data_IF_816415602477
#
_entry.id   IF_816415602477
#
_cell.length_a   1.000
_cell.length_b   1.000
_cell.length_c   1.000
_cell.angle_alpha   90.00
_cell.angle_beta   90.00
_cell.angle_gamma   90.00
#
_symmetry.space_group_name_H-M   'P 1'
#
loop_
_entity.id
_entity.type
_entity.pdbx_description
1 polymer ?
#
# COMPACT_ATOMS: atom_id res chain seq x y z
N UNK A 1 12.01 -2.53 19.10
CA UNK A 1 12.20 -2.74 20.17
C UNK A 1 13.47 -2.81 21.12
N UNK A 2 14.47 -3.95 21.21
CA UNK A 2 15.61 -3.94 21.53
C UNK A 2 17.06 -2.53 21.28
N UNK A 3 16.34 -2.37 19.66
CA UNK A 3 17.45 -1.36 19.34
C UNK A 3 16.93 0.33 19.81
N UNK A 4 16.10 0.03 20.03
CA UNK A 4 15.49 1.37 21.27
C UNK A 4 15.81 1.18 22.16
N UNK A 5 16.10 0.44 22.96
CA UNK A 5 16.41 0.69 24.07
C UNK A 5 18.10 0.69 24.32
N UNK A 6 18.61 0.63 23.52
CA UNK A 6 19.95 0.49 23.33
C UNK A 6 20.49 1.89 23.44
N UNK A 7 19.65 2.64 22.57
CA UNK A 7 20.37 4.01 22.81
C UNK A 7 20.39 4.94 23.90
N UNK A 8 19.75 4.19 24.82
CA UNK A 8 19.89 4.63 26.57
C UNK A 8 21.39 3.67 26.92
N UNK A 9 21.91 3.45 26.46
CA UNK A 9 23.48 2.92 26.89
C UNK A 9 24.29 3.54 26.59
N UNK A 10 24.22 4.31 25.91
CA UNK A 10 25.38 5.10 25.53
C UNK A 10 26.14 6.01 26.63
N UNK A 11 27.49 5.75 26.69
CA UNK A 11 28.36 6.46 27.33
C UNK A 11 28.24 5.22 28.99
N UNK A 12 27.64 4.71 29.22
CA UNK A 12 27.76 3.57 30.42
C UNK A 12 28.88 2.71 30.06
N UNK A 13 28.92 1.94 30.87
CA UNK A 13 30.84 1.13 30.87
C UNK A 13 30.15 -0.36 30.53
N UNK A 14 30.36 -0.48 29.43
CA UNK A 14 30.48 -2.11 29.13
C UNK A 14 28.87 -2.76 28.69
N UNK A 15 27.81 -1.78 28.26
CA UNK A 15 26.68 -1.67 28.46
C UNK A 15 26.21 -3.38 27.43
N UNK A 16 24.97 -3.75 28.43
CA UNK A 16 24.59 -4.91 27.68
C UNK A 16 22.92 -4.89 27.61
N UNK A 17 22.00 -5.29 26.79
CA UNK A 17 20.69 -5.33 26.88
C UNK A 17 20.21 -6.85 26.34
N UNK A 18 19.32 -7.80 26.98
CA UNK A 18 18.91 -8.85 26.26
C UNK A 18 17.55 -8.89 26.77
N UNK A 19 16.45 -9.39 25.98
CA UNK A 19 15.44 -9.90 26.25
C UNK A 19 15.28 -11.63 27.35
N UNK A 20 14.97 -11.75 27.92
CA UNK A 20 15.39 -13.10 29.31
C UNK A 20 13.49 -13.99 29.17
N UNK A 21 12.66 -12.99 28.73
CA UNK A 21 11.37 -13.65 28.50
C UNK A 21 10.65 -12.87 27.85
N UNK A 22 9.92 -13.30 26.66
CA UNK A 22 9.54 -12.80 25.44
C UNK A 22 7.90 -13.58 25.32
N UNK A 23 6.66 -13.09 25.57
CA UNK A 23 5.31 -13.42 25.68
C UNK A 23 4.51 -12.27 24.70
N UNK A 24 4.29 -13.01 23.63
CA UNK A 24 2.97 -12.18 22.60
C UNK A 24 1.95 -12.38 23.47
N UNK A 25 1.24 -11.05 23.05
CA UNK A 25 0.08 -10.72 23.42
C UNK A 25 -0.67 -10.39 22.05
N UNK A 26 -2.18 -10.56 21.85
CA UNK A 26 -2.46 -9.99 20.91
C UNK A 26 -3.20 -8.40 21.14
N UNK A 27 -3.04 -7.51 20.29
CA UNK A 27 -3.57 -6.45 20.24
C UNK A 27 -5.13 -5.79 20.54
N UNK A 28 -6.29 -6.97 19.43
CA UNK A 28 -7.51 -6.96 19.76
C UNK A 28 -7.44 -8.42 18.88
N UNK A 29 -8.89 -8.85 19.01
CA UNK A 29 -9.28 -10.07 18.38
C UNK A 29 -8.71 -9.93 16.86
N UNK A 30 -7.49 -11.01 16.96
CA UNK A 30 -6.92 -11.97 15.71
C UNK A 30 -5.94 -11.03 15.50
N UNK A 31 -5.14 -9.87 16.28
CA UNK A 31 -4.46 -8.87 16.27
C UNK A 31 -5.00 -7.45 15.16
N UNK A 32 -5.78 -7.57 14.81
CA UNK A 32 -6.62 -6.51 13.91
C UNK A 32 -6.45 -5.41 14.70
N UNK A 33 -6.21 -4.11 14.18
CA UNK A 33 -6.45 -3.01 14.83
C UNK A 33 -7.33 -1.94 14.18
N UNK A 34 -7.31 -2.08 12.63
CA UNK A 34 -8.93 -1.53 11.55
C UNK A 34 -8.77 -2.36 10.45
N UNK A 35 -9.34 -1.08 9.48
CA UNK A 35 -8.89 -1.33 8.14
C UNK A 35 -8.43 -0.07 7.10
N UNK A 36 -7.31 -0.08 6.89
CA UNK A 36 -7.02 1.89 6.19
C UNK A 36 -7.54 1.17 4.61
N UNK A 37 -8.17 2.03 4.24
CA UNK A 37 -8.62 2.28 3.08
C UNK A 37 -7.96 3.78 2.27
N UNK A 38 -6.73 2.78 1.10
CA UNK A 38 -5.99 3.83 0.85
C UNK A 38 -6.58 4.01 -0.66
N UNK A 39 -7.43 5.07 -0.77
CA UNK A 39 -8.00 5.08 -2.35
C UNK A 39 -8.82 4.27 -2.48
N UNK A 40 -8.69 3.76 -3.87
CA UNK A 40 -9.72 3.37 -4.62
C UNK A 40 -8.97 1.62 -4.70
N UNK A 41 -7.89 1.24 -4.45
CA UNK A 41 -7.46 -0.10 -5.21
C UNK A 41 -6.80 -0.94 -3.83
N UNK A 42 -7.03 -0.49 -2.75
CA UNK A 42 -6.28 -1.11 -1.51
C UNK A 42 -6.97 -0.20 0.03
N UNK A 43 -7.51 -1.84 0.73
CA UNK A 43 -7.73 -2.27 2.21
C UNK A 43 -6.34 -2.32 2.83
N UNK A 44 -5.78 -1.34 3.47
CA UNK A 44 -4.69 -2.02 4.06
C UNK A 44 -4.73 -2.18 5.38
N UNK A 45 -4.84 -3.85 5.59
CA UNK A 45 -5.38 -4.34 7.03
C UNK A 45 -4.43 -3.68 7.73
N UNK A 46 -4.40 -2.50 8.71
CA UNK A 46 -4.04 -2.17 9.78
C UNK A 46 -3.95 -3.01 10.93
N UNK A 47 -2.40 -4.00 11.24
CA UNK A 47 -2.28 -5.00 12.44
C UNK A 47 -0.94 -5.05 13.12
N UNK A 48 -0.99 -5.14 14.18
CA UNK A 48 -0.13 -5.03 15.23
C UNK A 48 -0.15 -5.91 16.33
N UNK A 49 0.56 -6.08 17.72
CA UNK A 49 1.25 -7.15 17.98
C UNK A 49 1.41 -6.36 19.40
N UNK A 50 1.40 -6.78 20.67
CA UNK A 50 2.09 -6.66 22.00
C UNK A 50 3.14 -7.76 22.47
N UNK A 51 4.31 -6.77 23.09
CA UNK A 51 5.52 -7.60 23.22
C UNK A 51 5.60 -7.73 24.96
N UNK A 52 5.14 -8.24 25.58
CA UNK A 52 5.28 -8.44 27.05
C UNK A 52 6.37 -9.28 27.13
N UNK A 53 7.36 -8.46 27.65
CA UNK A 53 9.38 -9.29 28.05
C UNK A 53 9.93 -8.31 29.18
N UNK A 54 10.72 -9.65 29.32
CA UNK A 54 11.47 -8.94 30.22
C UNK A 54 12.95 -8.66 30.07
N UNK A 55 13.56 -7.76 30.25
CA UNK A 55 14.64 -7.07 29.34
C UNK A 55 15.75 -7.04 30.55
N UNK A 56 16.79 -7.37 30.32
CA UNK A 56 18.10 -7.06 31.53
C UNK A 56 18.92 -6.38 30.66
N UNK A 57 19.56 -5.45 31.03
CA UNK A 57 20.74 -4.68 31.28
C UNK A 57 21.75 -5.04 31.90
N UNK A 58 22.82 -5.08 31.60
CA UNK A 58 23.73 -5.70 32.01
C UNK A 58 24.81 -4.71 31.74
N UNK A 59 25.85 -3.86 33.31
CA UNK A 59 26.99 -3.41 33.19
C UNK A 59 28.05 -4.12 33.89
N UNK A 60 29.41 -3.53 33.38
CA UNK A 60 30.42 -4.33 34.05
C UNK A 60 31.58 -2.89 34.01
N UNK A 61 32.31 -2.60 35.38
CA UNK A 61 32.80 -1.30 35.63
C UNK A 61 33.87 -1.95 36.52
N UNK A 62 34.54 -0.83 36.17
CA UNK A 62 35.93 -1.38 37.17
C UNK A 62 35.56 -1.01 38.83
N UNK A 63 35.03 -0.37 38.91
CA UNK A 63 34.55 -0.01 40.52
C UNK A 63 32.96 -0.57 40.86
N UNK A 64 32.89 -0.80 42.22
CA UNK A 64 31.58 -1.31 42.56
C UNK A 64 30.64 -0.02 42.45
N UNK A 65 31.69 1.71 43.06
CA UNK A 65 30.39 2.68 43.05
C UNK A 65 30.07 3.10 41.33
N UNK A 66 30.82 2.72 40.45
CA UNK A 66 30.82 2.97 39.17
C UNK A 66 29.71 2.06 38.74
N UNK A 67 29.28 0.71 38.85
CA UNK A 67 28.17 0.05 38.67
C UNK A 67 27.40 0.32 39.42
N UNK A 68 27.36 0.76 40.33
CA UNK A 68 25.71 1.32 41.39
C UNK A 68 25.22 2.42 40.24
N UNK A 69 26.38 3.51 39.98
CA UNK A 69 26.46 4.76 39.32
C UNK A 69 25.37 4.27 37.87
N UNK A 70 26.06 3.33 37.10
CA UNK A 70 25.88 2.95 36.03
C UNK A 70 24.25 2.56 35.79
N UNK A 71 23.59 1.72 36.96
CA UNK A 71 22.41 1.55 37.20
C UNK A 71 21.17 2.35 37.41
N UNK A 72 21.53 3.54 38.38
CA UNK A 72 21.05 4.82 38.48
C UNK A 72 20.76 5.63 37.66
N UNK A 73 22.04 6.22 36.45
CA UNK A 73 22.06 6.68 35.32
C UNK A 73 21.11 6.05 34.35
N UNK A 74 21.29 4.84 34.11
CA UNK A 74 19.74 4.10 33.37
C UNK A 74 18.71 4.67 33.51
N UNK A 75 18.12 4.32 34.67
CA UNK A 75 17.13 4.63 35.50
C UNK A 75 16.73 5.86 35.32
N UNK A 76 17.83 7.21 35.60
CA UNK A 76 17.40 8.16 35.35
C UNK A 76 16.78 8.52 33.96
N UNK A 77 17.39 7.95 33.01
CA UNK A 77 17.72 8.24 31.70
C UNK A 77 16.09 7.75 31.15
N UNK A 78 16.24 6.80 31.57
CA UNK A 78 14.44 5.76 31.04
C UNK A 78 13.42 6.49 31.89
N UNK A 79 13.53 7.04 32.72
CA UNK A 79 12.22 7.96 33.47
C UNK A 79 12.43 9.31 32.87
N UNK A 80 13.38 9.74 32.34
CA UNK A 80 13.63 11.50 31.31
C UNK A 80 12.84 10.64 30.00
N UNK A 81 12.88 9.68 29.49
CA UNK A 81 12.57 9.26 28.46
C UNK A 81 11.00 8.72 28.08
N UNK A 82 10.17 8.77 29.43
CA UNK A 82 9.22 8.22 29.30
C UNK A 82 8.40 8.76 28.25
N UNK A 83 7.53 9.93 28.15
CA UNK A 83 6.80 10.36 27.13
C UNK A 83 7.45 9.86 26.25
N UNK A 84 9.05 10.03 25.30
CA UNK A 84 9.37 9.47 23.70
C UNK A 84 8.94 7.68 23.83
N UNK A 85 9.43 7.23 24.77
CA UNK A 85 9.65 5.52 25.00
C UNK A 85 7.58 5.41 24.44
N UNK A 86 6.54 6.35 25.15
CA UNK A 86 5.29 6.13 24.92
C UNK A 86 4.89 6.12 23.64
N UNK A 87 5.86 7.35 23.02
CA UNK A 87 5.58 7.33 21.60
C UNK A 87 6.06 6.64 20.66
N UNK A 88 6.87 5.98 21.19
CA UNK A 88 7.64 4.75 20.36
C UNK A 88 7.16 3.33 20.59
N UNK A 89 6.15 3.21 21.85
CA UNK A 89 5.28 2.19 21.57
C UNK A 89 5.59 1.21 22.57
N UNK A 90 5.95 2.06 23.81
CA UNK A 90 6.29 1.20 24.79
C UNK A 90 5.31 1.88 26.30
N UNK A 91 3.93 0.84 25.92
CA UNK A 91 3.21 0.71 27.18
C UNK A 91 3.21 0.84 28.44
N UNK A 92 4.28 -0.20 28.80
CA UNK A 92 4.48 -0.64 29.92
C UNK A 92 6.20 -0.46 30.17
N UNK A 93 6.68 0.07 31.12
CA UNK A 93 8.08 -0.32 31.23
C UNK A 93 8.45 0.19 33.06
N UNK A 94 8.55 -0.94 33.54
CA UNK A 94 8.37 -0.91 35.23
C UNK A 94 9.77 -2.07 35.60
N UNK A 95 10.56 -1.42 36.77
CA UNK A 95 11.64 -1.99 37.21
C UNK A 95 11.18 -3.27 37.59
N UNK A 96 11.70 -4.23 37.63
CA UNK A 96 11.57 -5.69 38.53
C UNK A 96 12.57 -5.84 39.11
N UNK A 97 13.61 -6.39 38.72
CA UNK A 97 14.91 -6.32 39.72
C UNK A 97 15.90 -6.07 39.74
N UNK A 98 17.27 -5.25 40.52
CA UNK A 98 18.45 -5.03 40.17
C UNK A 98 19.11 -5.72 41.35
N UNK A 99 20.38 -6.44 40.59
CA UNK A 99 20.87 -7.77 41.19
C UNK A 99 21.69 -6.53 42.15
N UNK A 100 22.25 -7.11 43.16
CA UNK A 100 24.16 -6.90 43.68
C UNK A 100 24.67 -6.82 42.93
N UNK A 101 25.75 -5.72 42.78
CA UNK A 101 27.40 -5.71 42.07
C UNK A 101 27.90 -6.88 42.69
N UNK A 102 28.12 -7.61 41.24
CA UNK A 102 29.16 -8.98 42.05
C UNK A 102 30.82 -9.21 41.12
N UNK A 103 31.24 -8.89 41.98
CA UNK A 103 32.93 -9.23 41.41
C UNK A 103 33.38 -10.63 40.23
N UNK A 104 33.74 -9.78 39.20
CA UNK A 104 34.08 -11.05 38.13
C UNK A 104 35.60 -10.91 37.70
N UNK A 105 35.62 -11.89 39.23
CA UNK A 105 37.76 -12.18 38.86
C UNK A 105 38.11 -12.84 37.57
N UNK A 106 37.36 -13.76 36.56
CA UNK A 106 38.21 -13.49 35.26
C UNK A 106 38.60 -12.32 34.44
N UNK A 107 38.05 -10.80 34.71
CA UNK A 107 37.68 -9.43 33.83
C UNK A 107 38.51 -8.35 34.96
N UNK A 108 38.68 -9.29 36.16
CA UNK A 108 38.62 -7.71 37.73
C UNK A 108 37.74 -6.42 37.33
N UNK A 109 36.26 -6.82 37.23
CA UNK A 109 35.38 -6.10 36.81
C UNK A 109 34.63 -5.89 37.56
N UNK A 110 33.47 -5.16 38.07
CA UNK A 110 31.97 -5.18 39.05
C UNK A 110 31.22 -5.34 37.84
N UNK A 111 30.08 -6.38 38.12
CA UNK A 111 29.27 -6.50 37.61
C UNK A 111 27.86 -6.27 38.03
N UNK A 112 26.97 -5.72 37.06
CA UNK A 112 25.51 -5.34 38.24
C UNK A 112 24.32 -5.62 36.62
N UNK A 113 23.74 -5.83 37.21
CA UNK A 113 22.17 -6.16 36.23
C UNK A 113 20.89 -5.30 36.61
N UNK A 114 20.05 -4.59 35.60
CA UNK A 114 19.06 -4.32 36.34
C UNK A 114 17.88 -4.81 35.21
N UNK A 115 16.81 -5.29 35.40
CA UNK A 115 15.82 -6.01 34.95
C UNK A 115 14.39 -5.31 35.09
N UNK A 116 13.68 -5.49 33.55
CA UNK A 116 12.65 -4.42 33.52
C UNK A 116 11.79 -5.18 32.84
N UNK A 117 10.39 -5.38 33.20
CA UNK A 117 9.48 -5.83 32.66
C UNK A 117 8.93 -5.15 31.92
N UNK A 118 8.82 -4.70 30.40
CA UNK A 118 8.14 -4.27 29.46
C UNK A 118 6.76 -4.42 28.47
N UNK A 119 5.76 -3.46 28.06
CA UNK A 119 4.79 -4.31 27.34
C UNK A 119 5.01 -3.05 26.34
N UNK A 120 5.24 -3.66 24.99
CA UNK A 120 5.38 -2.94 23.84
C UNK A 120 4.33 -2.79 22.91
N UNK A 121 4.15 -2.17 22.44
CA UNK A 121 3.25 -2.43 20.78
C UNK A 121 4.02 -1.58 19.55
N UNK A 122 3.93 -2.71 18.70
CA UNK A 122 4.29 -2.49 17.68
C UNK A 122 3.06 -2.80 16.42
N UNK A 123 3.33 -1.28 15.09
CA UNK A 123 1.77 -1.79 14.71
C UNK A 123 2.39 -2.05 13.32
N UNK A 124 2.01 -3.00 11.89
CA UNK A 124 2.56 -3.37 10.90
C UNK A 124 1.44 -3.41 9.91
N UNK A 125 1.92 -3.13 8.87
CA UNK A 125 0.58 -3.45 7.81
C UNK A 125 0.63 -4.34 6.96
N UNK A 126 -0.66 -5.20 6.69
CA UNK A 126 -0.66 -6.46 6.10
C UNK A 126 -1.47 -6.10 4.95
N UNK A 127 -0.89 -6.98 3.69
CA UNK A 127 -1.32 -6.51 2.43
C UNK A 127 -2.86 -7.67 2.14
N UNK A 128 -2.49 -9.06 3.09
CA UNK A 128 -3.71 -10.01 3.06
C UNK A 128 -5.11 -9.52 2.80
N UNK A 129 -5.55 -8.17 2.82
CA UNK A 129 -6.52 -7.48 2.37
C UNK A 129 -6.80 -7.32 0.92
N UNK A 130 -5.77 -7.24 -0.03
CA UNK A 130 -5.91 -7.33 -1.34
C UNK A 130 -6.83 -7.62 -1.93
N UNK A 131 -8.02 -7.99 -1.85
CA UNK A 131 -9.09 -8.72 -2.72
C UNK A 131 -9.30 -7.31 -3.57
N UNK A 132 -9.40 -6.42 -3.15
CA UNK A 132 -9.90 -4.85 -4.49
C UNK A 132 -8.53 -5.24 -5.72
N UNK A 133 -7.62 -5.73 -5.34
CA UNK A 133 -6.82 -5.56 -7.04
C UNK A 133 -7.20 -6.98 -7.80
N UNK A 134 -8.01 -7.83 -7.94
CA UNK A 134 -8.07 -9.00 -8.30
C UNK A 134 -9.69 -8.37 -9.25
N UNK A 135 -8.98 -7.96 -10.71
CA UNK A 135 -9.40 -7.76 -11.86
C UNK A 135 -10.17 -8.51 -12.42
N UNK A 136 -9.79 -10.19 -11.93
CA UNK A 136 -10.74 -11.19 -12.62
C UNK A 136 -10.60 -12.20 -12.01
N UNK A 137 -11.88 -13.30 -11.91
CA UNK A 137 -11.54 -14.12 -11.07
C UNK A 137 -12.37 -14.99 -12.47
N UNK A 138 -11.69 -16.21 -13.13
CA UNK A 138 -12.04 -17.11 -13.67
C UNK A 138 -13.29 -18.23 -12.81
N UNK A 139 -14.06 -18.32 -13.29
CA UNK A 139 -15.22 -19.69 -12.73
C UNK A 139 -15.31 -21.06 -13.29
N UNK A 140 -14.74 -20.99 -14.39
CA UNK A 140 -14.38 -21.93 -15.05
C UNK A 140 -13.32 -21.90 -16.22
N UNK A 141 -12.66 -22.95 -16.69
CA UNK A 141 -11.02 -22.91 -17.15
C UNK A 141 -11.35 -24.17 -18.15
N UNK A 142 -11.09 -23.94 -19.38
CA UNK A 142 -11.21 -24.99 -20.59
C UNK A 142 -9.55 -25.30 -20.09
N UNK A 143 -9.18 -26.43 -20.05
CA UNK A 143 -7.42 -26.73 -19.76
C UNK A 143 -6.79 -27.37 -21.40
N UNK A 144 -7.72 -27.63 -22.43
CA UNK A 144 -7.22 -27.52 -23.53
C UNK A 144 -6.73 -26.26 -24.50
N UNK A 145 -7.20 -24.80 -24.22
CA UNK A 145 -7.37 -23.81 -24.92
C UNK A 145 -5.57 -23.55 -23.90
N UNK A 146 -4.59 -22.40 -24.60
CA UNK A 146 -3.88 -21.29 -24.05
C UNK A 146 -4.13 -20.40 -23.53
N UNK A 147 -3.49 -19.90 -22.54
CA UNK A 147 -3.66 -18.69 -21.85
C UNK A 147 -5.47 -18.15 -21.66
N UNK A 148 -5.06 -16.56 -21.77
CA UNK A 148 -6.13 -15.99 -21.47
C UNK A 148 -7.73 -16.69 -21.86
N UNK A 149 -7.41 -17.34 -23.17
CA UNK A 149 -8.99 -18.30 -23.54
C UNK A 149 -9.41 -19.38 -23.03
N UNK A 150 -8.29 -19.47 -22.20
CA UNK A 150 -8.66 -20.98 -21.06
C UNK A 150 -9.59 -20.64 -20.23
N UNK A 151 -10.36 -19.23 -19.70
CA UNK A 151 -11.06 -18.80 -19.34
C UNK A 151 -12.63 -18.84 -19.65
N UNK A 152 -13.26 -19.71 -19.64
CA UNK A 152 -15.03 -19.63 -20.52
C UNK A 152 -15.85 -18.64 -19.65
N UNK A 153 -15.59 -18.44 -18.04
CA UNK A 153 -16.51 -17.52 -17.78
C UNK A 153 -15.81 -16.95 -16.81
N UNK A 154 -15.96 -15.22 -16.75
CA UNK A 154 -15.53 -14.18 -15.37
C UNK A 154 -16.15 -13.60 -15.35
N UNK A 155 -15.99 -13.43 -14.30
CA UNK A 155 -16.42 -12.55 -13.13
C UNK A 155 -15.35 -11.07 -13.34
N UNK A 156 -15.43 -9.73 -13.86
CA UNK A 156 -15.28 -8.77 -14.06
C UNK A 156 -15.64 -7.68 -13.14
N UNK A 157 -14.72 -6.90 -12.50
CA UNK A 157 -15.76 -5.70 -11.55
C UNK A 157 -15.04 -4.34 -12.61
N UNK A 158 -15.36 -3.20 -12.38
CA UNK A 158 -14.89 -2.17 -13.28
C UNK A 158 -13.31 -1.59 -13.02
N UNK A 159 -13.06 -3.23 -12.97
CA UNK A 159 -10.63 -2.64 -12.98
C UNK A 159 -10.49 -4.11 -13.87
N UNK A 160 -9.52 -3.67 -14.45
CA UNK A 160 -8.66 -4.19 -15.33
C UNK A 160 -6.99 -4.05 -15.02
N UNK A 161 -6.41 -5.01 -15.23
CA UNK A 161 -4.97 -5.00 -15.27
C UNK A 161 -4.61 -4.83 -16.56
N UNK A 162 -3.84 -4.24 -16.84
CA UNK A 162 -2.53 -4.13 -18.01
C UNK A 162 -0.92 -4.95 -17.47
N UNK A 163 -0.71 -5.29 -18.47
CA UNK A 163 0.81 -6.11 -17.93
C UNK A 163 1.20 -6.72 -19.20
N UNK A 164 2.49 -6.61 -19.17
CA UNK A 164 3.44 -8.04 -20.50
C UNK A 164 3.08 -8.97 -21.00
N UNK A 165 1.20 -9.63 -20.74
CA UNK A 165 0.86 -11.01 -20.94
C UNK A 165 -0.21 -10.09 -21.63
N UNK A 166 -1.26 -9.22 -21.07
CA UNK A 166 -1.81 -8.82 -21.90
C UNK A 166 -2.64 -7.32 -21.44
N UNK A 167 -3.22 -6.60 -21.94
CA UNK A 167 -3.87 -5.30 -21.84
C UNK A 167 -5.07 -5.04 -22.22
N UNK A 168 -6.00 -5.64 -22.07
CA UNK A 168 -7.40 -5.98 -22.20
C UNK A 168 -8.24 -3.93 -22.02
N UNK A 169 -8.86 -4.12 -22.96
CA UNK A 169 -9.52 -2.85 -22.92
C UNK A 169 -10.43 -2.77 -21.45
N UNK A 170 -10.39 -1.31 -20.89
CA UNK A 170 -11.61 -1.32 -19.79
C UNK A 170 -12.89 -0.82 -19.86
N UNK A 171 -14.19 -1.25 -20.49
CA UNK A 171 -15.33 -1.45 -20.82
C UNK A 171 -16.30 -1.05 -19.64
N UNK A 172 -17.14 -0.02 -19.88
CA UNK A 172 -18.35 0.62 -18.82
C UNK A 172 -19.46 0.75 -19.81
N UNK A 173 -20.33 -0.16 -20.02
CA UNK A 173 -21.14 0.11 -20.78
C UNK A 173 -22.73 0.70 -19.71
N UNK A 174 -23.64 1.58 -20.19
CA UNK A 174 -25.14 1.91 -19.46
C UNK A 174 -25.91 0.20 -19.32
N UNK A 175 -25.93 0.15 -18.38
CA UNK A 175 -27.68 -1.38 -18.05
C UNK A 175 -28.53 -1.00 -18.81
N UNK A 176 -29.63 -1.49 -19.28
CA UNK A 176 -30.92 -0.95 -19.31
C UNK A 176 -31.47 -0.77 -18.33
N UNK A 177 -31.82 0.27 -18.22
CA UNK A 177 -33.05 0.75 -17.28
C UNK A 177 -32.38 1.70 -16.35
N UNK A 178 -31.25 1.69 -16.16
CA UNK A 178 -30.59 2.38 -15.52
C UNK A 178 -29.22 3.47 -15.76
N UNK A 179 -28.88 4.53 -15.18
CA UNK A 179 -28.13 5.80 -15.93
C UNK A 179 -26.86 5.11 -15.05
N UNK A 180 -25.89 4.91 -15.84
CA UNK A 180 -24.24 4.72 -14.84
C UNK A 180 -23.81 5.92 -14.81
N UNK A 181 -23.45 6.42 -14.15
CA UNK A 181 -22.51 8.01 -13.72
C UNK A 181 -20.98 7.48 -13.32
N UNK A 182 -20.12 8.03 -14.27
CA UNK A 182 -18.79 8.03 -14.11
C UNK A 182 -18.29 9.10 -13.23
N UNK A 183 -17.76 8.62 -11.91
CA UNK A 183 -17.68 10.37 -11.55
C UNK A 183 -15.53 10.29 -11.61
N UNK A 184 -15.39 9.28 -11.85
CA UNK A 184 -13.34 9.66 -12.20
C UNK A 184 -12.86 7.94 -12.84
N UNK A 185 -11.74 8.22 -12.31
CA UNK A 185 -10.83 7.14 -12.76
C UNK A 185 -9.80 6.73 -11.08
N UNK A 186 -9.60 5.54 -11.15
CA UNK A 186 -8.37 5.65 -10.18
C UNK A 186 -7.35 4.79 -11.19
N UNK A 187 -5.96 4.96 -10.88
CA UNK A 187 -5.18 4.18 -11.48
C UNK A 187 -4.00 3.36 -9.67
N UNK A 188 -3.38 2.53 -10.31
CA UNK A 188 -2.39 1.85 -9.07
C UNK A 188 -1.02 1.17 -10.18
N UNK A 189 0.15 2.19 -10.58
CA UNK A 189 0.89 1.56 -11.84
C UNK A 189 2.29 1.27 -10.86
N UNK A 190 3.33 0.38 -11.15
CA UNK A 190 4.20 0.25 -11.49
C UNK A 190 4.76 0.36 -13.10
N UNK A 191 5.77 1.27 -13.16
CA UNK A 191 6.60 1.33 -14.12
C UNK A 191 8.52 1.48 -14.11
N UNK A 192 8.56 0.75 -14.94
CA UNK A 192 10.30 0.77 -14.74
C UNK A 192 10.85 1.83 -15.31
N UNK A 193 12.15 2.77 -14.96
CA UNK A 193 12.18 3.73 -15.13
C UNK A 193 12.91 4.01 -16.89
N UNK A 194 12.34 4.91 -16.95
CA UNK A 194 12.14 5.35 -18.53
C UNK A 194 11.38 4.71 -19.40
N UNK A 195 10.55 3.68 -19.29
CA UNK A 195 9.62 3.25 -19.47
C UNK A 195 8.33 3.44 -19.92
N UNK A 196 7.96 4.47 -20.74
CA UNK A 196 6.54 5.52 -20.98
C UNK A 196 5.80 4.36 -22.02
N UNK A 197 5.73 3.17 -22.70
CA UNK A 197 4.23 2.47 -23.28
C UNK A 197 4.00 3.16 -24.37
N UNK A 198 3.22 2.54 -24.87
CA UNK A 198 2.74 2.88 -26.21
C UNK A 198 1.25 4.03 -26.14
N UNK A 199 0.38 4.89 -27.19
CA UNK A 199 -0.60 5.40 -26.82
C UNK A 199 -1.56 4.77 -26.27
N UNK A 200 -2.25 5.56 -26.01
CA UNK A 200 -4.10 4.79 -24.69
C UNK A 200 -5.17 6.02 -25.17
N UNK A 201 -5.71 5.14 -25.52
CA UNK A 201 -7.32 6.17 -26.06
C UNK A 201 -8.38 6.21 -24.95
N UNK A 202 -8.65 6.95 -24.45
CA UNK A 202 -9.73 6.83 -23.64
C UNK A 202 -10.84 8.18 -24.65
N UNK A 203 -12.32 6.86 -24.90
CA UNK A 203 -13.40 7.18 -25.44
C UNK A 203 -15.00 7.16 -24.66
N UNK A 204 -15.93 7.84 -25.22
CA UNK A 204 -17.14 7.78 -25.11
C UNK A 204 -17.52 7.25 -26.27
N UNK A 205 -18.23 5.76 -26.58
CA UNK A 205 -19.04 5.85 -27.98
C UNK A 205 -20.23 5.38 -27.89
N UNK A 206 -21.13 6.21 -28.73
CA UNK A 206 -22.22 5.46 -29.06
C UNK A 206 -22.30 4.30 -30.39
N UNK A 207 -22.61 3.27 -29.44
CA UNK A 207 -22.61 2.03 -30.09
C UNK A 207 -23.59 1.93 -31.48
N UNK A 208 -24.27 2.88 -31.81
CA UNK A 208 -25.19 3.59 -33.11
C UNK A 208 -24.95 4.30 -33.80
N UNK A 209 -23.24 4.70 -33.34
CA UNK A 209 -22.80 5.87 -34.35
C UNK A 209 -21.96 5.19 -35.56
N UNK A 210 -22.44 5.88 -36.87
CA UNK A 210 -21.38 5.07 -37.97
C UNK A 210 -20.17 5.28 -38.61
N UNK A 211 -19.89 6.68 -37.87
CA UNK A 211 -18.79 7.87 -38.13
C UNK A 211 -17.62 7.27 -37.29
N UNK A 212 -16.18 8.17 -37.35
CA UNK A 212 -15.49 8.00 -36.40
C UNK A 212 -15.70 9.04 -35.26
N UNK A 213 -15.07 8.52 -34.32
CA UNK A 213 -15.40 9.41 -32.52
C UNK A 213 -14.72 11.25 -32.78
N UNK A 214 -15.31 11.67 -32.56
CA UNK A 214 -14.49 13.24 -32.50
C UNK A 214 -13.29 13.45 -31.52
N UNK A 215 -12.17 13.90 -32.29
CA UNK A 215 -10.91 13.74 -31.32
C UNK A 215 -10.78 15.28 -31.03
N UNK A 216 -10.16 14.45 -29.58
CA UNK A 216 -9.85 15.83 -28.82
C UNK A 216 -9.36 16.31 -28.21
N UNK A 217 -8.09 17.27 -28.77
CA UNK A 217 -6.55 17.92 -28.29
C UNK A 217 -6.42 17.70 -26.59
N UNK A 218 -7.23 17.11 -25.92
CA UNK A 218 -7.01 16.78 -24.57
C UNK A 218 -7.95 16.41 -23.70
N UNK A 219 -7.41 16.01 -22.55
CA UNK A 219 -8.54 15.51 -21.52
C UNK A 219 -9.73 16.52 -21.20
N UNK A 220 -9.27 17.75 -20.98
CA UNK A 220 -10.21 18.44 -20.62
C UNK A 220 -10.79 19.27 -21.23
N UNK A 221 -10.57 19.33 -22.94
CA UNK A 221 -11.62 19.19 -23.88
C UNK A 221 -12.75 18.55 -24.26
N UNK A 222 -12.35 17.15 -24.09
CA UNK A 222 -13.09 15.73 -24.37
C UNK A 222 -14.04 15.59 -22.87
N UNK A 223 -13.43 15.85 -21.69
CA UNK A 223 -14.41 15.38 -20.89
C UNK A 223 -15.38 17.06 -20.74
N UNK A 224 -15.12 18.19 -21.19
CA UNK A 224 -16.32 19.41 -21.03
C UNK A 224 -16.84 18.94 -22.18
N UNK A 225 -16.76 18.20 -23.02
CA UNK A 225 -17.59 18.14 -24.47
C UNK A 225 -18.89 16.86 -24.36
N UNK A 226 -18.04 16.18 -23.67
CA UNK A 226 -19.01 14.89 -23.07
C UNK A 226 -20.06 15.01 -22.12
N UNK A 227 -20.07 16.00 -21.00
CA UNK A 227 -20.15 16.30 -20.42
C UNK A 227 -21.08 17.90 -19.73
N UNK A 228 -21.48 17.97 -21.39
CA UNK A 228 -22.15 19.55 -21.79
C UNK A 228 -23.94 18.82 -21.60
N UNK A 229 -24.15 19.98 -20.67
CA UNK A 229 -25.62 20.10 -19.70
C UNK A 229 -26.68 19.78 -21.50
N UNK A 230 -26.51 20.70 -22.44
CA UNK A 230 -26.87 20.32 -23.29
C UNK A 230 -27.37 19.64 -24.81
N UNK A 231 -25.86 19.44 -25.36
CA UNK A 231 -25.58 19.00 -26.04
C UNK A 231 -24.33 17.93 -25.60
N UNK A 232 -24.00 17.29 -24.96
CA UNK A 232 -23.04 15.92 -24.87
C UNK A 232 -22.51 15.35 -26.26
N UNK A 233 -21.32 15.37 -26.31
CA UNK A 233 -20.75 14.89 -27.73
C UNK A 233 -21.10 13.03 -26.79
N UNK A 234 -21.70 12.45 -27.86
CA UNK A 234 -21.53 11.23 -27.30
C UNK A 234 -21.01 9.88 -28.17
N UNK A 235 -20.02 10.41 -29.15
CA UNK A 235 -18.99 9.96 -29.74
C UNK A 235 -17.73 10.47 -30.12
N UNK A 236 -17.18 10.24 -28.85
CA UNK A 236 -15.82 11.43 -28.69
C UNK A 236 -14.75 10.26 -28.43
N UNK A 237 -13.58 10.73 -29.02
CA UNK A 237 -12.37 10.49 -28.25
C UNK A 237 -11.19 11.27 -27.95
N UNK A 238 -9.86 10.81 -26.81
CA UNK A 238 -8.90 11.35 -26.43
C UNK A 238 -7.61 10.84 -26.23
N UNK A 239 -6.41 10.81 -27.33
CA UNK A 239 -5.50 9.80 -27.56
C UNK A 239 -4.56 10.41 -26.48
N UNK A 240 -3.87 9.64 -25.85
CA UNK A 240 -2.48 10.10 -25.15
C UNK A 240 -1.66 9.47 -26.01
N UNK A 241 -0.44 9.86 -25.77
CA UNK A 241 0.97 9.50 -26.79
C UNK A 241 1.36 8.06 -25.70
N UNK A 242 1.50 8.38 -24.92
CA UNK A 242 1.95 6.89 -23.78
C UNK A 242 1.21 6.63 -22.64
N UNK A 243 1.62 5.35 -22.39
CA UNK A 243 0.28 5.13 -20.55
C UNK A 243 1.31 6.48 -19.90
N UNK A 244 2.78 6.95 -19.72
CA UNK A 244 3.05 7.51 -18.80
C UNK A 244 2.58 9.16 -19.26
N UNK A 245 2.09 9.53 -20.56
CA UNK A 245 1.22 10.90 -20.74
C UNK A 245 -0.01 10.50 -20.10
N UNK A 246 -1.06 9.53 -20.06
CA UNK A 246 -1.90 9.21 -19.28
C UNK A 246 -1.99 9.21 -17.98
N UNK A 247 -0.65 8.59 -17.34
CA UNK A 247 -0.34 8.34 -16.06
C UNK A 247 -0.59 9.87 -15.52
N UNK A 248 -0.10 10.89 -15.99
CA UNK A 248 0.53 12.05 -15.84
C UNK A 248 -0.37 13.30 -15.58
N UNK A 249 -1.75 12.65 -16.32
CA UNK A 249 -3.35 12.64 -16.09
C UNK A 249 -3.46 12.68 -14.37
N UNK A 250 -3.18 11.94 -14.27
CA UNK A 250 -3.99 11.80 -12.57
C UNK A 250 -3.36 12.34 -11.49
N UNK A 251 -3.98 12.90 -10.50
CA UNK A 251 -3.36 13.27 -9.49
C UNK A 251 -2.86 12.46 -8.48
N UNK A 252 -1.67 12.14 -8.09
CA UNK A 252 -0.97 11.09 -7.34
C UNK A 252 -2.02 10.91 -5.75
N UNK A 253 -2.53 10.28 -5.22
CA UNK A 253 -2.81 9.81 -4.03
C UNK A 253 -2.15 9.05 -3.02
N UNK A 254 -1.68 9.44 -1.91
CA UNK A 254 -1.12 8.32 -0.85
C UNK A 254 0.06 8.21 -1.12
N UNK A 255 0.60 7.08 -0.59
CA UNK A 255 2.13 6.36 -0.64
C UNK A 255 2.15 5.55 -1.59
N UNK A 256 3.24 5.08 -2.26
CA UNK A 256 3.44 4.06 -3.01
C UNK A 256 3.37 3.39 -2.13
N UNK A 257 3.04 1.96 -2.71
CA UNK A 257 3.01 0.73 -2.34
C UNK A 257 3.74 -0.57 -2.88
N UNK A 258 4.05 -1.07 -2.25
CA UNK A 258 4.99 -2.08 -2.33
C UNK A 258 4.60 -3.43 -2.61
N UNK A 259 4.22 -3.55 -3.64
CA UNK A 259 3.78 -5.12 -4.22
C UNK A 259 4.32 -5.83 -4.88
N UNK A 260 4.79 -7.26 -5.02
CA UNK A 260 5.34 -7.90 -5.88
C UNK A 260 7.18 -7.79 -6.24
N UNK A 261 7.29 -8.29 -7.15
CA UNK A 261 8.76 -8.17 -7.83
C UNK A 261 8.89 -8.97 -9.34
N UNK A 262 8.04 -7.89 -10.00
CA UNK A 262 7.64 -8.46 -11.31
C UNK A 262 8.89 -8.14 -12.68
N UNK A 263 9.88 -7.52 -11.89
CA UNK A 263 11.53 -7.41 -12.75
C UNK A 263 12.54 -8.77 -11.71
N UNK A 264 12.00 -8.98 -11.15
CA UNK A 264 12.74 -10.03 -10.18
C UNK A 264 14.34 -9.56 -9.53
N UNK A 265 14.21 -8.60 -9.17
CA UNK A 265 15.43 -7.51 -8.69
C UNK A 265 15.62 -7.77 -7.30
N UNK A 266 14.50 -8.54 -6.72
CA UNK A 266 15.33 -9.07 -4.79
C UNK A 266 14.88 -7.42 -4.21
N UNK A 267 14.15 -6.45 -5.03
CA UNK A 267 13.51 -5.56 -4.30
C UNK A 267 12.00 -5.05 -4.43
N UNK A 268 10.66 -5.06 -3.64
CA UNK A 268 9.76 -4.73 -4.17
C UNK A 268 9.22 -3.74 -4.90
N UNK A 269 8.32 -3.72 -5.93
CA UNK A 269 7.88 -2.94 -7.03
C UNK A 269 6.99 -2.17 -5.96
N UNK A 270 7.61 -0.62 -6.44
CA UNK A 270 6.50 0.64 -5.81
C UNK A 270 5.33 1.02 -6.87
N UNK A 271 3.97 0.44 -6.84
CA UNK A 271 3.29 1.02 -7.27
C UNK A 271 2.94 2.50 -6.59
N UNK A 272 2.83 3.20 -8.24
CA UNK A 272 1.77 4.25 -7.52
C UNK A 272 0.51 4.32 -7.90
N UNK A 273 -0.11 5.12 -6.59
CA UNK A 273 -1.69 5.64 -6.89
C UNK A 273 -1.62 6.54 -7.00
N UNK A 274 -2.94 6.64 -8.19
CA UNK A 274 -3.22 8.13 -8.92
C UNK A 274 -4.53 8.24 -8.90
N UNK A 275 -5.40 9.20 -8.30
CA UNK A 275 -7.05 9.42 -9.24
C UNK A 275 -7.17 10.96 -10.22
N UNK A 276 -8.25 10.42 -10.78
CA UNK A 276 -8.35 11.22 -11.60
C UNK A 276 -10.12 11.42 -11.45
N UNK A 277 -10.29 12.28 -11.16
CA UNK A 277 -11.64 13.07 -11.17
C UNK A 277 -12.49 13.97 -12.36
N UNK A 278 -14.02 13.23 -12.36
CA UNK A 278 -14.55 14.07 -13.71
C UNK A 278 -15.82 14.52 -12.74
N UNK A 279 -15.45 15.91 -12.86
CA UNK A 279 -16.57 16.83 -12.97
C UNK A 279 -17.00 18.37 -13.26
N UNK A 280 -17.88 17.88 -13.76
CA UNK A 280 -19.08 16.80 -13.61
C UNK A 280 -19.05 15.60 -14.21
N UNK A 281 -19.55 14.73 -13.20
CA UNK A 281 -19.52 13.41 -13.84
C UNK A 281 -19.77 13.09 -14.93
N UNK A 282 -19.12 11.82 -15.77
CA UNK A 282 -19.70 11.28 -17.29
C UNK A 282 -20.75 10.74 -17.08
N UNK A 283 -22.20 10.96 -17.84
CA UNK A 283 -23.28 10.26 -17.88
C UNK A 283 -23.37 8.93 -19.17
N UNK A 284 -23.63 7.87 -18.70
CA UNK A 284 -24.19 7.08 -19.76
C UNK A 284 -25.69 6.85 -19.58
N UNK A 285 -26.30 7.31 -20.77
CA UNK A 285 -27.64 7.73 -20.35
C UNK A 285 -28.44 5.94 -21.13
N UNK A 286 -27.86 5.54 -22.04
CA UNK A 286 -28.80 4.59 -22.80
C UNK A 286 -27.93 3.37 -23.16
N UNK A 287 -28.50 1.95 -23.22
CA UNK A 287 -27.72 1.24 -23.49
C UNK A 287 -26.33 0.77 -24.50
N UNK A 288 -26.69 1.91 -25.41
CA UNK A 288 -25.64 1.89 -26.59
C UNK A 288 -24.67 3.07 -26.01
N UNK A 289 -24.87 4.09 -25.09
CA UNK A 289 -23.06 4.46 -24.73
C UNK A 289 -22.51 3.54 -23.53
N UNK A 290 -21.22 3.89 -24.20
CA UNK A 290 -20.24 2.70 -23.78
C UNK A 290 -18.60 3.78 -23.60
N UNK A 291 -18.54 3.62 -22.20
CA UNK A 291 -17.27 3.87 -21.92
C UNK A 291 -15.87 3.54 -21.73
N UNK A 292 -15.01 3.57 -22.80
CA UNK A 292 -14.08 2.71 -22.98
C UNK A 292 -12.63 3.32 -23.03
N UNK A 293 -11.51 2.69 -22.23
CA UNK A 293 -10.19 3.06 -22.12
C UNK A 293 -9.37 1.72 -22.67
N UNK A 294 -8.57 2.17 -23.71
CA UNK A 294 -7.86 1.07 -24.85
C UNK A 294 -6.28 1.36 -24.95
N UNK A 295 -5.64 -0.06 -24.67
CA UNK A 295 -3.96 0.55 -24.78
C UNK A 295 -3.97 0.00 -26.09
N UNK A 296 -2.98 0.76 -26.94
CA UNK A 296 -2.86 0.61 -28.45
C UNK A 296 -2.05 -0.85 -28.94
N UNK A 297 -1.42 -1.41 -27.85
CA UNK A 297 -1.05 -3.06 -28.65
C UNK A 297 -1.66 -3.61 -27.42
N UNK A 298 -1.61 -5.09 -27.69
CA UNK A 298 -2.31 -6.24 -26.92
C UNK A 298 -1.42 -6.41 -25.60
N UNK A 299 -0.54 -5.64 -25.37
CA UNK A 299 0.44 -5.98 -23.96
C UNK A 299 1.71 -5.20 -23.85
N UNK A 300 2.17 -5.20 -22.63
CA UNK A 300 3.34 -4.23 -22.91
C UNK A 300 4.24 -5.05 -22.67
N UNK A 301 5.61 -3.99 -23.56
CA UNK A 301 7.08 -4.56 -23.80
C UNK A 301 7.68 -4.37 -22.82
N UNK A 302 7.58 -4.02 -21.72
CA UNK A 302 7.65 -4.12 -20.40
C UNK A 302 7.18 -4.86 -19.02
N UNK A 303 8.45 -5.30 -18.39
CA UNK A 303 7.51 -5.35 -16.62
C UNK A 303 7.05 -4.51 -15.96
N UNK A 304 5.93 -3.91 -16.70
CA UNK A 304 5.02 -3.31 -16.37
C UNK A 304 4.02 -3.34 -15.88
N UNK A 305 3.32 -3.14 -15.04
CA UNK A 305 1.95 -3.38 -14.52
C UNK A 305 0.75 -1.94 -14.19
N UNK A 306 -0.36 -1.82 -15.14
CA UNK A 306 -1.19 -0.82 -14.80
C UNK A 306 -2.76 -1.38 -14.20
N UNK A 307 -3.39 -1.03 -12.75
CA UNK A 307 -4.35 -1.58 -12.69
C UNK A 307 -5.30 -0.27 -12.67
N UNK A 308 -6.47 -0.22 -13.39
CA UNK A 308 -7.26 1.05 -13.87
C UNK A 308 -8.88 0.72 -13.52
N UNK A 309 -9.17 1.37 -12.80
CA UNK A 309 -10.76 1.21 -12.33
C UNK A 309 -11.31 2.48 -12.42
N UNK A 310 -12.68 2.24 -13.03
CA UNK A 310 -13.83 3.29 -13.00
C UNK A 310 -14.80 3.86 -11.73
N UNK A 311 -14.76 5.07 -11.25
CA UNK A 311 -15.13 5.40 -9.78
C UNK A 311 -16.33 5.58 -10.02
N UNK A 312 -17.55 5.30 -9.05
CA UNK A 312 -18.68 5.57 -9.34
C UNK A 312 -19.97 5.09 -9.60
N UNK A 313 -19.45 3.90 -10.33
CA UNK A 313 -20.46 3.14 -10.99
C UNK A 313 -21.88 3.37 -10.00
N UNK A 314 -22.89 4.07 -10.09
CA UNK A 314 -24.23 3.49 -9.20
C UNK A 314 -25.15 3.50 -10.14
N UNK A 315 -25.30 1.58 -10.32
CA UNK A 315 -26.56 1.42 -11.09
C UNK A 315 -28.00 1.82 -10.29
#
# INVERSE_FOLDING_TARGET
MLALLEQFLDGLPAPSVSATSITERPLALGNWRGMERRGSFATAALKGGRIDAAVRFQFFAPTLEAADDAVTTLQARLLAASDALFIAGFLRLTAEETSLAEHVAATNTWRKTATYRVLYEYHYQDQDGAESIIARIPIHSDLEEPGLQRETTVVTDALIRWDNEAAPALEVAATTGARTQITGLAVLAYLPAEWTGSSVTVARLDRRATGAPTVYASLAAFHAAVTDPVSPDRHAQVTFPSVAALLAAFETVGDPIELGDWDEDGVPDLYQPGALAFNPPLQLKTSDDLFQITYSEPAFDAQSVVYLRVEGVVN
#
